data_IF_842578833148
#
_entry.id   IF_842578833148
#
_cell.length_a   1.000
_cell.length_b   1.000
_cell.length_c   1.000
_cell.angle_alpha   90.00
_cell.angle_beta   90.00
_cell.angle_gamma   90.00
#
_symmetry.space_group_name_H-M   'P 1'
#
loop_
_entity.id
_entity.type
_entity.pdbx_description
1 polymer ?
#
# COMPACT_ATOMS: atom_id res chain seq x y z
N UNK A 1 15.47 10.06 -7.54
CA UNK A 1 16.04 8.93 -8.74
C UNK A 1 17.55 8.91 -8.95
N UNK A 2 18.35 8.54 -8.61
CA UNK A 2 19.66 8.27 -9.29
C UNK A 2 19.30 7.07 -10.56
N UNK A 3 19.56 7.91 -11.23
CA UNK A 3 19.53 7.15 -13.22
C UNK A 3 20.89 6.13 -12.99
N UNK A 4 20.21 5.15 -13.77
CA UNK A 4 21.16 3.35 -13.83
C UNK A 4 22.34 3.54 -14.18
N UNK A 5 22.92 2.30 -14.30
CA UNK A 5 24.34 1.96 -14.40
C UNK A 5 23.87 1.89 -15.69
N UNK A 6 24.87 2.34 -16.50
CA UNK A 6 24.49 1.59 -17.85
C UNK A 6 25.56 1.25 -18.22
N UNK A 7 25.61 -0.12 -19.02
CA UNK A 7 26.75 -1.43 -19.04
C UNK A 7 26.64 -1.30 -20.75
N UNK A 8 27.80 -0.42 -21.01
CA UNK A 8 27.81 -0.76 -22.74
C UNK A 8 28.88 -1.92 -23.25
N UNK A 9 28.05 -3.08 -24.08
CA UNK A 9 28.92 -4.09 -24.39
C UNK A 9 28.86 -4.00 -25.77
N UNK A 10 30.06 -3.90 -26.44
CA UNK A 10 30.27 -3.85 -27.72
C UNK A 10 29.26 -3.51 -28.47
N UNK A 11 29.09 -2.64 -29.08
CA UNK A 11 28.76 -1.65 -30.08
C UNK A 11 26.66 -1.81 -30.54
N UNK A 12 26.25 -2.80 -29.81
CA UNK A 12 24.53 -2.92 -30.19
C UNK A 12 23.55 -2.82 -29.12
N UNK A 13 24.44 -3.25 -27.81
CA UNK A 13 23.46 -3.64 -26.88
C UNK A 13 23.64 -2.26 -25.29
N UNK A 14 23.16 -1.82 -24.71
CA UNK A 14 23.22 -1.66 -22.97
C UNK A 14 22.14 -2.00 -22.75
N UNK A 15 21.89 -2.10 -21.27
CA UNK A 15 20.96 -2.69 -20.24
C UNK A 15 20.79 -1.25 -19.12
N UNK A 16 19.81 -1.07 -19.13
CA UNK A 16 19.79 0.07 -17.72
C UNK A 16 19.06 -0.26 -16.74
N UNK A 17 18.96 0.24 -15.87
CA UNK A 17 17.75 -0.52 -14.39
C UNK A 17 18.81 0.79 -13.72
N UNK A 18 16.75 1.09 -12.86
CA UNK A 18 16.73 2.03 -12.02
C UNK A 18 17.11 2.22 -10.78
N UNK A 19 17.88 2.84 -10.05
CA UNK A 19 18.03 2.76 -8.65
C UNK A 19 17.65 3.61 -8.00
N UNK A 20 17.26 3.03 -6.86
CA UNK A 20 16.58 4.23 -5.96
C UNK A 20 17.58 4.18 -4.81
N UNK A 21 17.93 5.74 -3.90
CA UNK A 21 18.69 5.75 -2.80
C UNK A 21 18.08 6.70 -1.96
N UNK A 22 17.93 6.16 -0.79
CA UNK A 22 17.26 7.00 -0.05
C UNK A 22 17.84 7.17 1.67
N UNK A 23 17.55 8.23 2.13
CA UNK A 23 17.76 8.71 3.72
C UNK A 23 17.91 7.23 4.59
N UNK A 24 18.68 7.44 5.53
CA UNK A 24 18.69 6.09 6.12
C UNK A 24 18.21 6.79 7.58
N UNK A 25 18.24 7.55 7.79
CA UNK A 25 17.16 8.53 8.70
C UNK A 25 16.09 9.85 8.50
N UNK A 26 15.30 9.49 8.81
CA UNK A 26 14.05 10.74 8.12
C UNK A 26 13.25 10.75 9.62
N UNK A 27 12.78 11.94 9.65
CA UNK A 27 11.89 12.45 10.50
C UNK A 27 10.26 12.65 9.87
N UNK A 28 9.33 12.20 10.24
CA UNK A 28 8.36 12.12 9.94
C UNK A 28 7.52 13.11 10.61
N UNK A 29 5.99 13.81 10.15
CA UNK A 29 5.25 14.30 10.59
C UNK A 29 4.58 13.20 11.22
N UNK A 30 3.53 14.07 12.62
CA UNK A 30 2.96 13.05 13.98
C UNK A 30 1.61 13.88 14.12
N UNK A 31 1.41 14.94 13.47
CA UNK A 31 -0.31 15.38 13.46
C UNK A 31 -1.04 14.46 13.02
N UNK A 32 -1.38 12.67 13.87
CA UNK A 32 -2.30 12.14 13.34
C UNK A 32 -2.23 11.15 14.28
N UNK A 33 -3.27 10.06 13.97
CA UNK A 33 -3.34 8.94 15.14
C UNK A 33 -2.60 7.92 14.44
N UNK A 34 -1.69 7.40 15.12
CA UNK A 34 -1.05 6.12 13.84
C UNK A 34 -1.34 4.94 15.06
N UNK A 35 -2.00 3.48 14.50
CA UNK A 35 -2.76 2.38 14.66
C UNK A 35 -2.30 1.43 14.00
N UNK A 36 -1.83 0.33 14.63
CA UNK A 36 -1.39 -1.21 14.02
C UNK A 36 -2.85 -2.16 14.32
N UNK A 37 -3.80 -1.88 15.01
CA UNK A 37 -5.16 -2.78 15.25
C UNK A 37 -6.26 -1.45 14.92
N UNK A 38 -7.71 -2.23 14.43
CA UNK A 38 -8.40 -1.29 14.06
C UNK A 38 -9.79 -1.97 15.52
N UNK A 39 -9.65 -1.11 16.74
CA UNK A 39 -10.03 -1.11 18.01
C UNK A 39 -10.94 0.28 17.91
N UNK A 40 -11.41 0.34 18.84
CA UNK A 40 -12.45 1.18 19.70
C UNK A 40 -11.63 2.42 19.84
N UNK A 41 -10.65 2.57 19.86
CA UNK A 41 -9.47 3.87 20.29
C UNK A 41 -9.61 4.56 18.68
N UNK A 42 -9.45 3.98 17.25
CA UNK A 42 -9.36 3.98 15.94
C UNK A 42 -10.95 4.62 15.78
N UNK A 43 -11.97 3.99 16.27
CA UNK A 43 -13.05 4.47 15.81
C UNK A 43 -13.52 5.80 16.41
N UNK A 44 -12.72 5.63 18.06
CA UNK A 44 -13.48 7.25 18.64
C UNK A 44 -12.79 8.47 17.86
N UNK A 45 -10.98 7.92 17.58
CA UNK A 45 -10.62 8.91 16.58
C UNK A 45 -11.07 9.56 15.44
N UNK A 46 -11.76 8.23 14.79
CA UNK A 46 -12.58 9.17 13.52
C UNK A 46 -13.83 9.92 14.04
N UNK A 47 -14.58 8.99 14.71
CA UNK A 47 -15.50 9.83 15.40
C UNK A 47 -15.10 11.51 16.03
N UNK A 48 -14.13 12.05 16.60
CA UNK A 48 -13.36 13.09 16.93
C UNK A 48 -13.18 14.23 15.38
N UNK A 49 -13.01 13.71 14.47
CA UNK A 49 -12.57 14.31 13.30
C UNK A 49 -10.71 14.18 13.16
N UNK A 50 -10.44 13.11 13.76
CA UNK A 50 -8.60 13.21 13.60
C UNK A 50 -8.37 12.49 12.71
N UNK A 51 -7.05 12.50 11.90
CA UNK A 51 -6.74 11.60 11.06
C UNK A 51 -6.20 10.64 11.50
N UNK A 52 -5.96 9.56 10.98
CA UNK A 52 -5.82 8.34 11.28
C UNK A 52 -5.09 7.66 10.36
N UNK A 53 -3.70 7.03 10.73
CA UNK A 53 -2.77 6.18 9.25
C UNK A 53 -3.32 4.85 10.18
N UNK A 54 -3.82 4.03 9.25
CA UNK A 54 -3.97 2.56 10.52
C UNK A 54 -3.25 1.69 9.17
N UNK A 55 -2.41 1.06 9.46
CA UNK A 55 -1.73 -0.01 9.20
C UNK A 55 -1.61 -1.30 10.02
N UNK A 56 -2.54 -1.81 9.78
CA UNK A 56 -3.32 -3.59 10.41
C UNK A 56 -2.23 -4.69 10.34
N UNK A 57 -1.98 -4.61 11.61
CA UNK A 57 -1.05 -6.45 11.53
C UNK A 57 -2.03 -7.48 10.99
N UNK A 58 -3.14 -7.64 11.12
CA UNK A 58 -4.18 -8.74 10.67
C UNK A 58 -5.28 -8.16 9.72
N UNK A 59 -5.10 -8.04 8.79
CA UNK A 59 -6.25 -8.17 7.45
C UNK A 59 -6.54 -9.66 6.40
N UNK A 60 -7.90 -9.37 6.72
CA UNK A 60 -8.30 -10.32 5.68
C UNK A 60 -7.78 -9.86 4.17
N UNK A 61 -7.37 -10.85 3.68
CA UNK A 61 -7.27 -10.64 2.04
C UNK A 61 -6.54 -11.96 1.28
N UNK A 62 -5.59 -11.04 0.28
CA UNK A 62 -4.60 -12.00 -0.07
C UNK A 62 -3.29 -11.57 -0.04
N UNK A 63 -2.82 -12.56 0.65
CA UNK A 63 -1.00 -12.29 0.50
C UNK A 63 -0.60 -11.82 -0.87
N UNK A 64 0.13 -10.90 -0.84
CA UNK A 64 0.89 -10.26 -2.11
C UNK A 64 1.80 -10.83 -2.81
N UNK A 65 2.67 -10.73 -3.16
CA UNK A 65 4.12 -11.17 -4.38
C UNK A 65 4.67 -10.15 -5.25
N UNK A 66 5.67 -9.73 -5.04
CA UNK A 66 6.01 -8.66 -6.57
C UNK A 66 6.07 -10.02 -8.00
N UNK A 67 6.45 -10.87 -8.07
CA UNK A 67 6.63 -11.42 -9.10
C UNK A 67 5.40 -12.96 -8.89
N UNK A 68 4.53 -13.11 -9.56
CA UNK A 68 3.43 -13.38 -9.42
C UNK A 68 3.51 -14.66 -10.68
N UNK A 69 2.84 -15.91 -10.66
CA UNK A 69 2.63 -17.26 -11.18
C UNK A 69 1.48 -17.19 -11.68
N UNK A 70 1.12 -16.41 -12.81
CA UNK A 70 -0.15 -15.90 -13.02
C UNK A 70 -0.99 -16.87 -14.34
N UNK A 71 -0.25 -17.94 -15.02
CA UNK A 71 -0.52 -18.87 -15.87
C UNK A 71 -0.99 -19.80 -15.75
N UNK A 72 -0.33 -20.41 -14.46
CA UNK A 72 -0.93 -21.78 -14.24
C UNK A 72 -1.08 -21.87 -12.36
N UNK A 73 -2.15 -21.28 -11.54
CA UNK A 73 -2.35 -21.42 -10.32
C UNK A 73 -2.19 -22.98 -9.57
N UNK A 74 -2.68 -23.64 -10.58
CA UNK A 74 -2.71 -24.95 -10.18
C UNK A 74 -1.25 -25.35 -9.66
N UNK A 75 -0.55 -25.55 -10.72
CA UNK A 75 0.96 -25.96 -11.12
C UNK A 75 1.92 -24.98 -9.63
N UNK A 76 1.34 -24.07 -9.47
CA UNK A 76 2.66 -23.47 -8.56
C UNK A 76 1.70 -23.34 -7.07
N UNK A 77 0.65 -23.76 -6.65
CA UNK A 77 -0.16 -24.36 -5.38
C UNK A 77 -0.42 -22.78 -5.37
N UNK A 78 -1.80 -22.29 -6.10
CA UNK A 78 -2.20 -21.08 -6.31
C UNK A 78 -1.27 -19.66 -5.14
N UNK A 79 -0.29 -20.01 -5.04
CA UNK A 79 0.93 -19.00 -4.36
C UNK A 79 2.11 -18.55 -5.32
N UNK A 80 1.85 -16.99 -5.48
CA UNK A 80 0.71 -16.22 -4.80
C UNK A 80 -0.48 -15.87 -5.97
N UNK A 81 -1.21 -15.26 -5.53
CA UNK A 81 -2.47 -15.29 -6.39
C UNK A 81 -2.81 -13.83 -6.72
N UNK A 82 -1.70 -13.08 -7.33
CA UNK A 82 -1.85 -11.94 -7.66
C UNK A 82 -1.41 -12.00 -8.86
N UNK A 83 -2.08 -11.02 -10.09
CA UNK A 83 -1.16 -10.93 -11.53
C UNK A 83 -0.47 -9.93 -11.23
N UNK A 84 -0.89 -8.63 -11.25
CA UNK A 84 0.34 -7.60 -10.68
C UNK A 84 -0.40 -6.62 -9.58
N UNK A 85 0.51 -5.29 -9.38
CA UNK A 85 -0.11 -4.39 -8.61
C UNK A 85 0.31 -2.71 -9.56
N UNK A 86 -1.34 -2.12 -9.84
CA UNK A 86 -1.15 -1.03 -10.35
C UNK A 86 -1.30 0.32 -8.87
N UNK A 87 -0.58 1.42 -9.36
CA UNK A 87 -0.23 2.54 -8.53
C UNK A 87 -0.54 3.77 -9.16
N UNK A 88 -1.67 4.23 -8.26
CA UNK A 88 -2.04 5.70 -8.41
C UNK A 88 -0.81 6.45 -8.36
N UNK A 89 -0.01 6.75 -9.10
CA UNK A 89 1.49 7.44 -9.15
C UNK A 89 1.41 9.22 -9.14
N UNK A 90 -0.15 9.68 -9.18
CA UNK A 90 -0.26 10.90 -8.84
C UNK A 90 -0.55 11.08 -7.82
N UNK A 91 -1.14 10.50 -6.85
CA UNK A 91 -1.34 10.54 -5.14
C UNK A 91 -0.60 10.84 -4.29
N UNK A 92 -0.80 12.22 -3.71
CA UNK A 92 0.40 13.20 -2.91
C UNK A 92 1.10 12.16 -2.00
N UNK A 93 0.48 11.11 -1.69
CA UNK A 93 0.98 9.75 -1.18
C UNK A 93 2.40 9.61 -1.27
N UNK A 94 2.73 8.98 -2.62
CA UNK A 94 3.92 9.10 -2.98
C UNK A 94 5.05 10.10 -3.61
N UNK A 95 4.31 11.47 -2.95
CA UNK A 95 5.04 12.58 -2.83
C UNK A 95 6.67 12.58 -2.92
N UNK A 96 7.00 11.97 -1.60
CA UNK A 96 8.27 11.67 -1.57
C UNK A 96 8.96 10.09 -1.99
N UNK A 97 8.15 9.60 -2.44
CA UNK A 97 8.12 7.83 -2.81
C UNK A 97 8.03 8.00 -4.35
N UNK A 98 9.15 8.16 -5.10
CA UNK A 98 8.91 8.01 -6.75
C UNK A 98 8.17 7.21 -7.21
N UNK A 99 7.63 6.81 -7.94
CA UNK A 99 7.05 5.82 -8.73
C UNK A 99 6.50 5.82 -9.64
N UNK A 100 5.94 4.61 -10.90
CA UNK A 100 5.36 4.89 -12.04
C UNK A 100 3.90 4.12 -11.55
N UNK A 101 2.94 3.87 -12.34
CA UNK A 101 1.71 3.12 -12.47
C UNK A 101 1.52 1.95 -11.62
N UNK A 102 2.53 1.12 -12.04
CA UNK A 102 2.56 0.24 -11.56
C UNK A 102 4.09 -0.36 -10.55
N UNK A 103 4.44 -1.73 -10.27
CA UNK A 103 5.11 -2.10 -9.13
C UNK A 103 6.10 -2.18 -9.94
N UNK A 104 7.63 -1.35 -9.75
CA UNK A 104 8.81 -1.98 -10.09
C UNK A 104 9.61 -2.53 -9.33
N UNK A 105 11.23 -2.57 -8.99
CA UNK A 105 11.81 -3.23 -8.42
C UNK A 105 11.87 -2.95 -6.78
N UNK A 106 11.51 -1.39 -6.84
CA UNK A 106 11.62 -0.98 -5.17
C UNK A 106 10.25 -1.40 -5.03
N UNK A 107 9.40 -1.88 -5.39
CA UNK A 107 8.03 -2.62 -4.59
C UNK A 107 8.35 -3.73 -4.29
N UNK A 108 9.31 -4.55 -4.29
CA UNK A 108 9.79 -6.10 -4.41
C UNK A 108 9.88 -6.37 -2.64
N UNK A 109 10.82 -5.22 -2.20
CA UNK A 109 10.68 -5.68 -0.36
C UNK A 109 8.79 -5.43 -0.13
N UNK A 110 8.24 -4.54 -0.26
CA UNK A 110 7.20 -3.88 -0.21
C UNK A 110 5.88 -4.82 -0.26
N UNK A 111 5.78 -5.64 -1.37
CA UNK A 111 4.93 -6.84 -1.83
C UNK A 111 5.05 -7.80 -1.17
N UNK A 112 5.95 -8.16 -1.11
CA UNK A 112 6.49 -9.48 -0.15
C UNK A 112 5.49 -9.46 1.22
N UNK A 113 5.77 -8.42 1.89
CA UNK A 113 5.39 -8.09 2.98
C UNK A 113 4.03 -7.51 2.95
N UNK A 114 3.17 -7.74 2.03
CA UNK A 114 1.49 -6.24 1.83
C UNK A 114 0.62 -8.06 1.81
N UNK A 115 -0.69 -7.81 2.33
CA UNK A 115 -1.87 -7.83 2.29
C UNK A 115 -2.86 -7.12 1.79
N UNK A 116 -3.14 -7.53 0.28
CA UNK A 116 -4.51 -6.56 -0.47
C UNK A 116 -5.60 -7.16 0.36
N UNK A 117 -6.35 -6.46 0.83
CA UNK A 117 -7.64 -6.27 1.60
C UNK A 117 -9.27 -6.68 0.21
N UNK A 118 -9.98 -7.34 0.85
CA UNK A 118 -10.85 -7.72 -0.22
C UNK A 118 -12.00 -6.34 -0.26
N UNK A 119 -12.21 -5.64 -1.61
CA UNK A 119 -12.86 -4.64 -1.29
C UNK A 119 -14.04 -4.33 -2.18
N UNK A 120 -14.40 -5.70 -2.41
CA UNK A 120 -16.28 -5.82 -3.26
C UNK A 120 -16.99 -5.07 -3.04
N UNK A 121 -17.06 -4.91 -1.64
CA UNK A 121 -18.47 -4.13 -0.88
C UNK A 121 -18.15 -2.73 -0.82
N UNK A 122 -17.28 -2.60 -1.13
CA UNK A 122 -16.64 -0.80 -1.37
C UNK A 122 -16.62 -0.71 -2.60
N UNK A 123 -17.46 -0.08 -3.37
CA UNK A 123 -17.42 0.22 -4.86
C UNK A 123 -17.22 1.59 -5.01
N UNK A 124 -17.20 2.32 -4.18
CA UNK A 124 -16.79 3.42 -4.18
C UNK A 124 -15.07 4.18 -3.80
N UNK A 125 -14.89 3.18 -3.12
CA UNK A 125 -13.50 3.34 -3.09
C UNK A 125 -12.57 2.86 -4.02
N UNK A 126 -11.88 3.84 -4.28
CA UNK A 126 -10.66 3.10 -5.86
C UNK A 126 -9.23 3.13 -4.72
N UNK A 127 -8.61 2.33 -4.95
CA UNK A 127 -7.31 2.07 -4.09
C UNK A 127 -5.92 2.83 -4.36
N UNK A 128 -5.70 3.40 -3.58
CA UNK A 128 -4.45 3.85 -4.31
C UNK A 128 -3.58 2.79 -4.84
N UNK A 129 -3.39 1.58 -4.23
CA UNK A 129 -2.28 0.33 -4.45
C UNK A 129 -3.49 -0.24 -4.48
N UNK A 130 -3.29 -0.88 -6.09
CA UNK A 130 -4.39 -2.09 -6.54
C UNK A 130 -4.09 -3.19 -6.73
N UNK A 131 -4.14 -4.25 -5.69
CA UNK A 131 -3.37 -6.11 -6.82
C UNK A 131 -4.68 -6.23 -7.65
N UNK A 132 -4.15 -6.75 -8.62
CA UNK A 132 -4.64 -7.21 -9.68
C UNK A 132 -5.01 -8.51 -9.29
N UNK A 133 -6.00 -9.17 -8.84
CA UNK A 133 -6.54 -10.23 -8.66
C UNK A 133 -6.10 -11.52 -9.93
N UNK A 134 -6.11 -12.78 -9.68
CA UNK A 134 -6.52 -13.68 -10.84
C UNK A 134 -7.42 -13.90 -11.15
N UNK A 135 -7.83 -14.03 -12.91
CA UNK A 135 -9.00 -14.19 -13.95
C UNK A 135 -9.96 -15.25 -12.95
N UNK A 136 -9.46 -16.34 -12.00
CA UNK A 136 -10.80 -17.51 -11.46
C UNK A 136 -11.52 -16.39 -10.41
N UNK A 137 -11.06 -15.38 -9.78
CA UNK A 137 -11.78 -14.68 -8.41
C UNK A 137 -12.25 -13.24 -8.86
N UNK A 138 -11.22 -12.71 -9.90
CA UNK A 138 -11.75 -11.17 -9.96
C UNK A 138 -12.08 -10.40 -9.50
N UNK A 139 -11.71 -10.52 -7.90
CA UNK A 139 -11.92 -9.40 -6.52
C UNK A 139 -11.37 -8.31 -6.71
N UNK A 140 -12.07 -7.46 -6.30
CA UNK A 140 -11.41 -6.01 -6.14
C UNK A 140 -10.67 -6.18 -4.94
N UNK A 141 -8.85 -5.59 -5.01
CA UNK A 141 -8.10 -5.78 -4.25
C UNK A 141 -7.03 -4.39 -3.91
N UNK A 142 -7.26 -3.89 -2.87
CA UNK A 142 -6.46 -3.00 -2.47
C UNK A 142 -5.46 -3.29 -1.20
N UNK A 143 -4.15 -2.85 -1.52
CA UNK A 143 -3.02 -2.57 -0.06
C UNK A 143 -3.24 -1.40 0.56
N UNK A 144 -3.60 0.11 -0.44
CA UNK A 144 -3.83 1.27 0.10
C UNK A 144 -4.87 1.82 -0.48
N UNK A 145 -6.04 2.25 0.63
CA UNK A 145 -6.53 3.28 0.22
C UNK A 145 -6.74 4.86 1.23
N UNK A 146 -7.41 5.93 0.89
CA UNK A 146 -8.10 6.26 2.10
C UNK A 146 -9.73 6.35 1.77
N UNK A 147 -10.72 7.37 2.79
CA UNK A 147 -11.57 7.39 3.19
C UNK A 147 -12.48 8.49 4.20
N UNK A 148 -13.05 9.21 4.02
CA UNK A 148 -13.67 10.19 5.14
C UNK A 148 -14.69 9.33 5.93
N UNK A 149 -14.72 9.30 7.22
CA UNK A 149 -15.60 8.56 8.36
C UNK A 149 -16.15 9.50 8.77
N UNK A 150 -17.27 9.86 8.87
CA UNK A 150 -17.69 11.00 9.79
C UNK A 150 -17.18 12.07 9.76
N UNK A 151 -16.51 12.86 10.37
CA UNK A 151 -15.33 13.78 10.65
C UNK A 151 -14.18 13.68 10.47
N UNK A 152 -14.10 12.19 10.54
CA UNK A 152 -12.41 11.34 10.45
C UNK A 152 -11.71 11.48 9.45
N UNK A 153 -10.70 11.25 8.90
CA UNK A 153 -9.79 11.14 8.10
C UNK A 153 -8.87 9.97 8.03
N UNK A 154 -9.56 8.51 7.13
CA UNK A 154 -8.67 7.89 7.40
C UNK A 154 -7.89 7.14 6.20
N UNK A 155 -6.45 6.75 6.34
CA UNK A 155 -5.44 6.43 5.25
C UNK A 155 -5.01 4.51 5.99
N UNK A 156 -5.19 3.99 5.14
CA UNK A 156 -4.85 2.65 5.06
C UNK A 156 -3.86 2.01 4.37
N UNK A 157 -2.99 1.40 4.97
CA UNK A 157 -1.51 0.68 4.15
C UNK A 157 -1.42 -0.63 4.90
N UNK A 158 -1.93 -1.47 4.06
CA UNK A 158 -1.88 -3.31 4.47
C UNK A 158 -0.52 -4.14 3.99
N UNK A 159 0.63 -3.26 4.29
CA UNK A 159 2.06 -3.36 3.84
C UNK A 159 2.67 -3.07 5.85
N UNK A 160 3.54 -5.30 6.24
CA UNK A 160 3.93 -4.45 7.35
C UNK A 160 5.19 -3.35 7.15
N UNK A 161 5.15 -2.83 8.06
CA UNK A 161 6.31 -2.02 8.20
C UNK A 161 7.45 -2.34 9.28
N UNK A 162 7.54 -3.20 10.24
CA UNK A 162 7.88 -3.89 11.10
C UNK A 162 9.14 -4.60 10.67
N UNK A 163 8.50 -5.09 10.05
CA UNK A 163 9.41 -6.85 9.51
C UNK A 163 11.11 -6.53 9.07
N UNK A 164 12.16 -6.68 9.43
CA UNK A 164 13.12 -6.43 9.07
C UNK A 164 13.52 -4.73 8.34
N UNK A 165 12.80 -4.22 8.99
CA UNK A 165 12.63 -2.89 8.53
C UNK A 165 14.13 -1.79 8.07
N UNK A 166 14.89 -2.12 8.59
CA UNK A 166 16.33 -1.62 8.85
C UNK A 166 16.97 -2.00 7.32
N UNK A 167 16.29 -3.19 6.61
CA UNK A 167 16.66 -3.56 5.67
C UNK A 167 15.93 -3.40 4.50
N UNK A 168 14.87 -2.09 4.43
CA UNK A 168 13.94 -2.44 3.45
C UNK A 168 13.77 -0.88 3.25
N UNK A 169 14.96 -0.53 2.71
CA UNK A 169 14.90 1.11 2.42
C UNK A 169 13.75 1.74 1.39
N UNK A 170 13.20 0.65 0.52
CA UNK A 170 11.97 1.54 0.01
C UNK A 170 10.41 1.48 0.84
N UNK A 171 10.74 0.27 1.55
CA UNK A 171 9.27 0.34 2.66
C UNK A 171 9.54 1.83 3.88
N UNK A 172 10.73 1.43 4.01
CA UNK A 172 10.90 2.59 4.89
C UNK A 172 10.51 4.41 4.21
N UNK A 173 11.14 4.30 3.11
CA UNK A 173 10.65 5.88 2.14
C UNK A 173 9.18 6.05 1.96
N UNK A 174 8.36 5.16 1.55
CA UNK A 174 6.97 4.72 1.63
C UNK A 174 6.57 5.03 2.61
N UNK A 175 7.16 4.53 3.87
CA UNK A 175 6.10 4.68 4.66
C UNK A 175 6.24 6.29 5.70
N UNK A 176 7.62 7.19 5.05
CA UNK A 176 8.00 8.44 5.54
C UNK A 176 6.90 8.99 4.65
N UNK A 177 6.89 8.77 3.20
CA UNK A 177 6.07 9.98 2.31
C UNK A 177 4.73 9.87 3.20
N UNK A 178 3.67 8.43 2.97
CA UNK A 178 2.50 8.50 3.40
C UNK A 178 2.55 8.95 5.24
N UNK A 179 3.23 9.37 6.08
CA UNK A 179 3.59 9.67 7.20
C UNK A 179 3.27 11.19 6.52
N UNK A 180 4.08 12.00 5.95
CA UNK A 180 4.38 13.31 5.89
C UNK A 180 2.85 13.51 5.13
N UNK A 181 1.96 12.80 3.80
CA UNK A 181 1.36 13.14 3.84
C UNK A 181 -0.32 12.95 4.48
N UNK A 182 -0.35 12.16 5.38
CA UNK A 182 -1.34 11.88 6.45
C UNK A 182 -1.23 13.14 7.44
N UNK A 183 0.15 13.23 7.91
CA UNK A 183 -0.11 14.47 8.78
C UNK A 183 -0.67 16.25 8.09
N UNK A 184 -0.24 16.22 6.96
CA UNK A 184 -0.31 17.16 6.05
C UNK A 184 -1.98 18.19 5.58
N UNK A 185 -2.22 19.17 5.16
CA UNK A 185 -3.18 19.80 4.90
C UNK A 185 -3.29 19.25 3.79
N UNK A 186 -3.09 18.36 3.21
CA UNK A 186 -3.30 17.61 1.79
C UNK A 186 -3.86 16.41 1.77
N UNK A 187 -4.01 16.16 3.55
CA UNK A 187 -4.84 15.06 3.17
C UNK A 187 -6.61 15.15 3.91
N UNK A 188 -7.09 15.08 2.81
CA UNK A 188 -8.32 15.27 2.80
C UNK A 188 -9.59 14.38 1.77
N UNK A 189 -9.72 13.13 2.19
CA UNK A 189 -10.43 12.09 1.32
C UNK A 189 -11.43 12.33 0.99
N UNK A 190 -11.88 12.31 -0.18
CA UNK A 190 -13.55 12.49 -1.17
C UNK A 190 -14.39 11.69 -0.49
N UNK A 191 -13.95 10.61 -0.88
CA UNK A 191 -14.81 9.25 -0.74
C UNK A 191 -15.21 8.71 0.60
N UNK A 192 -16.69 8.53 1.19
CA UNK A 192 -16.92 8.30 2.43
C UNK A 192 -17.05 6.96 2.66
N UNK A 193 -16.92 6.17 3.62
CA UNK A 193 -17.04 5.43 4.51
C UNK A 193 -18.41 5.53 5.79
N UNK A 194 -18.94 4.40 5.94
CA UNK A 194 -19.67 4.68 7.41
C UNK A 194 -18.98 3.44 8.09
N UNK A 195 -18.87 3.30 9.31
CA UNK A 195 -17.95 2.85 10.24
C UNK A 195 -18.71 1.32 10.05
N UNK A 196 -19.95 0.82 9.54
CA UNK A 196 -20.11 -0.58 9.63
C UNK A 196 -19.96 -1.22 8.38
N UNK A 197 -19.31 -0.40 7.36
CA UNK A 197 -18.42 -0.83 6.25
C UNK A 197 -16.96 -1.26 6.40
N UNK A 198 -16.53 -0.12 7.47
CA UNK A 198 -14.62 -0.47 7.72
C UNK A 198 -15.09 -1.44 8.57
N UNK A 199 -16.58 -1.83 9.84
CA UNK A 199 -16.05 -3.06 10.94
C UNK A 199 -16.27 -4.39 9.80
N UNK A 200 -16.92 -4.42 8.88
CA UNK A 200 -16.93 -5.92 7.99
C UNK A 200 -15.19 -5.95 7.37
N UNK A 201 -14.56 -5.12 7.08
CA UNK A 201 -13.60 -5.71 6.71
C UNK A 201 -12.47 -5.98 7.64
N UNK A 202 -12.50 -6.05 8.69
CA UNK A 202 -12.19 -6.38 10.11
C UNK A 202 -12.64 -7.55 10.75
N UNK A 203 -13.74 -7.56 10.11
CA UNK A 203 -14.98 -8.62 11.13
C UNK A 203 -13.75 -10.09 10.99
N UNK A 204 -14.15 -10.50 11.71
CA UNK A 204 -13.61 -12.77 11.86
C UNK A 204 -13.98 -12.87 10.89
N UNK A 205 -13.60 -14.20 10.35
CA UNK A 205 -13.86 -14.98 9.30
C UNK A 205 -14.77 -16.15 10.14
N UNK A 206 -16.76 -16.03 9.54
CA UNK A 206 -17.11 -16.90 9.77
C UNK A 206 -16.99 -18.41 9.49
#
# INVERSE_FOLDING_TARGET
RLVGSEMCIRDSYHNEWDIWVYPCQQTAADDYVYARTYDEKVKTALQQGKKVLLIPENVKGRKTKFASHFWNPIMFNWNPMIVGTLIDSNHPAFGEFPTTSYADWQWWDILNYATAMELNDLTDITPIIQSIDTYEYNQKLGIAFEARIGKGSLFILCADPDKDIEKRPAMRQLLHSVKNYVASKAFTPVKELQIYQLDALFAPSV
#
